data_IF_951601729979
#
_entry.id   IF_951601729979
#
_cell.length_a   1.000
_cell.length_b   1.000
_cell.length_c   1.000
_cell.angle_alpha   90.00
_cell.angle_beta   90.00
_cell.angle_gamma   90.00
#
_symmetry.space_group_name_H-M   'P 1'
#
loop_
_entity.id
_entity.type
_entity.pdbx_description
1 polymer ?
#
# COMPACT_ATOMS: atom_id res chain seq x y z
N UNK A 1 1.07 4.21 -11.88
CA UNK A 1 2.14 3.78 -10.73
C UNK A 1 2.10 4.50 -9.85
N UNK A 2 1.58 5.67 -9.25
CA UNK A 2 1.45 6.16 -8.16
C UNK A 2 -0.01 6.67 -7.56
N UNK A 3 -1.00 6.01 -8.59
CA UNK A 3 -2.00 5.62 -7.71
C UNK A 3 -2.44 4.06 -8.07
N UNK A 4 -1.48 3.46 -8.17
CA UNK A 4 -1.16 1.73 -7.61
C UNK A 4 -0.44 1.73 -6.35
N UNK A 5 0.07 3.15 -6.27
CA UNK A 5 0.94 3.06 -4.57
C UNK A 5 0.08 3.19 -3.80
N UNK A 6 -0.94 4.23 -3.96
CA UNK A 6 -2.17 4.65 -3.11
C UNK A 6 -3.08 3.39 -2.95
N UNK A 7 -3.49 2.82 -3.90
CA UNK A 7 -4.34 1.29 -3.41
C UNK A 7 -3.61 0.59 -3.08
N UNK A 8 -1.99 0.37 -3.45
CA UNK A 8 -1.01 -0.82 -2.64
C UNK A 8 -0.78 -0.10 -1.27
N UNK A 9 -1.18 1.04 -0.61
CA UNK A 9 -0.71 1.70 0.75
C UNK A 9 -1.99 1.08 1.52
N UNK A 10 -2.95 1.48 0.76
CA UNK A 10 -4.52 0.91 1.46
C UNK A 10 -4.66 -0.43 1.54
N UNK A 11 -4.13 -1.67 0.65
CA UNK A 11 -4.00 -2.67 0.71
C UNK A 11 -2.82 -3.39 2.13
N UNK A 12 -1.72 -3.03 1.96
CA UNK A 12 -1.07 -2.96 2.73
C UNK A 12 -0.94 -3.06 4.59
N UNK A 13 -2.05 -1.89 4.24
CA UNK A 13 -2.38 -1.19 5.55
C UNK A 13 -3.37 -2.47 5.63
N UNK A 14 -4.35 -2.57 5.45
CA UNK A 14 -5.55 -3.80 5.86
C UNK A 14 -4.29 -5.48 5.61
N UNK A 15 -3.75 -5.80 5.02
CA UNK A 15 -2.73 -6.82 5.28
C UNK A 15 -2.15 -6.73 6.55
N UNK A 16 -1.46 -5.80 6.84
CA UNK A 16 -0.82 -5.73 8.29
C UNK A 16 -1.97 -5.69 9.77
N UNK A 17 -2.53 -5.05 9.30
CA UNK A 17 -4.09 -4.96 10.44
C UNK A 17 -4.36 -6.21 10.37
N UNK A 18 -4.49 -6.95 9.34
CA UNK A 18 -5.24 -8.75 9.34
C UNK A 18 -4.37 -9.34 10.01
N UNK A 19 -3.11 -9.08 9.44
CA UNK A 19 -1.96 -10.40 9.76
C UNK A 19 -1.62 -10.09 11.78
N UNK A 20 -1.47 -8.71 11.79
CA UNK A 20 -1.67 -8.39 13.54
C UNK A 20 -2.77 -9.41 14.32
N UNK A 21 -4.37 -9.36 13.49
CA UNK A 21 -5.02 -9.75 14.23
C UNK A 21 -4.87 -11.47 13.93
N UNK A 22 -4.51 -12.15 13.13
CA UNK A 22 -4.41 -13.57 12.80
C UNK A 22 -3.20 -14.06 13.65
N UNK A 23 -2.43 -13.42 14.12
CA UNK A 23 -1.33 -13.52 15.11
C UNK A 23 -1.89 -13.38 16.48
N UNK A 24 -2.59 -12.91 16.96
CA UNK A 24 -3.09 -13.10 18.23
C UNK A 24 -4.43 -13.69 18.65
N UNK A 25 -4.75 -14.89 17.62
CA UNK A 25 -6.52 -15.87 17.69
C UNK A 25 -5.41 -17.18 18.17
N UNK A 26 -4.35 -17.86 17.58
CA UNK A 26 -3.86 -19.53 18.03
C UNK A 26 -2.77 -19.91 18.14
N UNK A 27 -3.16 -19.72 20.37
CA UNK A 27 -1.68 -20.37 20.94
C UNK A 27 -2.78 -20.66 21.66
N UNK A 28 -2.99 -22.51 22.07
CA UNK A 28 -3.52 -23.53 22.67
C UNK A 28 -2.54 -23.25 23.74
N UNK A 29 -2.96 -23.83 24.92
CA UNK A 29 -1.94 -24.06 26.21
C UNK A 29 -1.19 -25.01 26.07
N UNK A 30 0.51 -24.87 25.85
CA UNK A 30 1.44 -25.57 26.13
C UNK A 30 1.45 -25.86 28.11
N UNK A 31 1.78 -26.95 28.04
CA UNK A 31 1.76 -27.58 29.16
C UNK A 31 3.00 -27.27 29.95
N UNK A 32 3.57 -26.40 30.99
CA UNK A 32 4.92 -26.27 32.12
C UNK A 32 5.22 -27.23 32.43
N UNK A 33 6.88 -28.47 31.76
CA UNK A 33 7.46 -29.19 32.46
C UNK A 33 8.16 -29.06 33.27
N UNK A 34 8.02 -28.75 34.96
CA UNK A 34 8.37 -29.09 36.33
C UNK A 34 9.42 -30.32 36.37
N UNK A 35 10.34 -30.36 36.58
CA UNK A 35 11.21 -31.30 36.90
C UNK A 35 10.91 -31.83 38.66
N UNK A 36 11.16 -32.88 39.15
CA UNK A 36 10.30 -33.39 40.54
C UNK A 36 11.52 -33.84 41.26
N UNK A 37 11.31 -33.49 42.92
CA UNK A 37 11.49 -33.71 43.73
C UNK A 37 10.84 -34.78 44.69
N UNK A 38 11.82 -35.54 45.57
CA UNK A 38 11.39 -36.54 46.01
C UNK A 38 10.95 -36.62 47.40
N UNK A 39 9.55 -36.43 47.29
CA UNK A 39 8.62 -37.81 48.58
C UNK A 39 7.45 -38.64 48.71
N UNK A 40 7.95 -39.61 48.92
CA UNK A 40 6.68 -40.15 49.81
C UNK A 40 5.31 -40.55 49.41
N UNK A 41 4.88 -41.97 49.28
CA UNK A 41 3.94 -42.43 48.87
C UNK A 41 2.62 -42.84 50.34
N UNK A 42 1.56 -42.74 49.97
CA UNK A 42 0.40 -43.51 50.96
C UNK A 42 -0.80 -43.64 50.04
N UNK A 43 -1.94 -44.71 50.49
CA UNK A 43 -2.67 -45.17 49.17
C UNK A 43 -4.16 -45.13 49.59
N UNK A 44 -5.08 -44.92 48.33
CA UNK A 44 -6.26 -45.05 49.24
C UNK A 44 -6.94 -43.78 49.89
N UNK A 45 -8.57 -43.95 49.81
CA UNK A 45 -9.46 -44.75 48.89
C UNK A 45 -10.26 -44.05 47.22
N UNK A 46 -11.15 -44.02 47.01
CA UNK A 46 -11.98 -44.05 45.58
C UNK A 46 -13.83 -43.84 46.56
N UNK A 47 -14.53 -43.07 46.28
CA UNK A 47 -15.66 -43.52 45.61
C UNK A 47 -15.74 -42.13 44.36
N UNK A 48 -17.03 -41.82 44.07
CA UNK A 48 -18.41 -43.14 43.76
C UNK A 48 -18.72 -42.45 42.15
N UNK A 49 -19.73 -42.73 41.50
CA UNK A 49 -20.56 -42.61 40.51
C UNK A 49 -22.29 -42.46 41.21
N UNK A 50 -23.18 -41.23 40.62
CA UNK A 50 -24.09 -40.99 40.32
C UNK A 50 -24.66 -39.78 39.79
N UNK A 51 -24.87 -39.91 38.26
CA UNK A 51 -26.83 -39.99 37.97
C UNK A 51 -26.72 -38.64 37.23
N UNK A 52 -27.15 -38.43 35.63
CA UNK A 52 -27.81 -37.41 35.21
C UNK A 52 -29.33 -37.58 35.64
N UNK A 53 -30.05 -36.53 35.48
CA UNK A 53 -31.02 -36.53 34.49
C UNK A 53 -31.31 -35.51 33.34
N UNK A 54 -31.77 -35.65 32.15
CA UNK A 54 -32.74 -34.94 31.41
C UNK A 54 -32.66 -33.26 31.42
N UNK A 55 -32.21 -33.08 29.93
CA UNK A 55 -32.56 -33.87 28.76
C UNK A 55 -34.00 -33.22 27.98
N UNK A 56 -34.08 -32.08 27.75
CA UNK A 56 -35.20 -31.71 27.04
C UNK A 56 -34.71 -31.00 25.62
N UNK A 57 -35.66 -31.06 24.82
CA UNK A 57 -35.01 -31.10 23.42
C UNK A 57 -35.78 -30.37 22.50
N UNK A 58 -34.49 -30.15 21.26
CA UNK A 58 -35.43 -29.54 19.83
C UNK A 58 -34.69 -28.01 19.42
N UNK A 59 -33.95 -27.95 18.27
CA UNK A 59 -34.36 -28.22 17.10
C UNK A 59 -33.02 -28.52 16.13
N UNK A 60 -33.15 -28.98 15.22
CA UNK A 60 -32.13 -28.90 13.80
C UNK A 60 -31.93 -27.94 13.53
N UNK A 61 -30.56 -27.19 12.76
CA UNK A 61 -30.06 -25.75 12.10
C UNK A 61 -28.85 -26.01 11.49
N UNK A 62 -27.72 -26.92 11.60
CA UNK A 62 -26.24 -26.33 10.97
C UNK A 62 -26.65 -26.38 9.19
N UNK A 63 -27.08 -25.62 8.53
CA UNK A 63 -26.77 -26.08 6.69
C UNK A 63 -24.91 -25.42 6.39
N UNK A 64 -23.82 -26.37 6.40
CA UNK A 64 -22.70 -25.83 5.83
C UNK A 64 -23.05 -25.42 4.24
N UNK A 65 -22.84 -24.29 4.06
CA UNK A 65 -22.81 -23.40 2.24
C UNK A 65 -21.42 -24.41 1.81
N UNK A 66 -21.97 -25.35 0.79
CA UNK A 66 -21.34 -26.03 0.16
C UNK A 66 -21.95 -25.12 -1.69
N UNK A 67 -20.60 -24.19 -2.22
CA UNK A 67 -20.89 -23.46 -3.65
C UNK A 67 -20.72 -24.79 -4.54
N UNK A 68 -21.71 -24.88 -5.46
CA UNK A 68 -21.02 -25.89 -6.53
C UNK A 68 -21.98 -25.22 -7.66
N UNK A 69 -21.44 -24.97 -8.27
CA UNK A 69 -21.71 -24.89 -9.71
C UNK A 69 -23.10 -25.25 -10.60
N UNK A 70 -24.22 -25.19 -11.07
CA UNK A 70 -25.27 -25.28 -12.07
C UNK A 70 -25.21 -24.04 -12.88
N UNK A 71 -25.22 -23.94 -14.13
CA UNK A 71 -25.77 -24.42 -15.57
C UNK A 71 -27.49 -24.21 -15.23
N UNK A 72 -28.05 -22.97 -15.96
CA UNK A 72 -29.22 -23.39 -16.55
C UNK A 72 -28.78 -22.74 -18.10
N UNK A 73 -29.35 -22.91 -19.30
CA UNK A 73 -30.04 -23.13 -20.25
C UNK A 73 -31.05 -22.31 -20.10
N UNK A 74 -31.90 -21.66 -21.42
CA UNK A 74 -31.47 -21.30 -22.40
C UNK A 74 -32.52 -20.43 -23.53
N UNK A 75 -32.93 -19.48 -24.04
CA UNK A 75 -33.62 -19.16 -24.91
C UNK A 75 -32.97 -18.88 -26.53
N UNK A 76 -34.33 -19.35 -27.48
CA UNK A 76 -33.45 -18.97 -29.02
C UNK A 76 -34.48 -17.73 -29.51
N UNK A 77 -34.40 -17.13 -30.02
CA UNK A 77 -33.82 -17.23 -31.73
C UNK A 77 -33.72 -15.82 -32.69
N UNK A 78 -33.00 -14.85 -33.11
CA UNK A 78 -33.23 -15.34 -34.60
C UNK A 78 -32.11 -13.89 -35.05
N UNK A 79 -31.19 -14.40 -36.04
CA UNK A 79 -30.96 -13.69 -36.99
C UNK A 79 -30.35 -11.98 -36.81
N UNK A 80 -28.82 -11.52 -37.39
CA UNK A 80 -28.28 -11.71 -38.61
C UNK A 80 -26.69 -11.43 -38.20
N UNK A 81 -25.60 -11.61 -38.54
CA UNK A 81 -25.54 -11.92 -39.93
C UNK A 81 -23.82 -11.65 -40.06
N UNK A 82 -22.71 -12.71 -40.76
CA UNK A 82 -21.12 -12.20 -41.28
C UNK A 82 -20.75 -11.00 -40.27
N UNK A 83 -19.14 -11.33 -39.77
CA UNK A 83 -18.07 -11.97 -40.89
C UNK A 83 -17.09 -12.65 -39.29
N UNK A 84 -16.57 -14.18 -39.48
CA UNK A 84 -16.21 -14.88 -38.73
C UNK A 84 -14.42 -14.77 -38.48
N UNK A 85 -13.26 -14.39 -37.37
CA UNK A 85 -12.20 -14.66 -37.92
C UNK A 85 -11.96 -14.80 -36.19
N UNK A 86 -11.51 -16.13 -36.19
CA UNK A 86 -10.78 -16.98 -34.47
C UNK A 86 -10.45 -18.20 -34.91
N UNK A 87 -9.51 -18.66 -34.34
CA UNK A 87 -8.20 -18.57 -34.98
C UNK A 87 -7.41 -20.25 -34.42
N UNK A 88 -6.62 -20.87 -34.88
CA UNK A 88 -5.74 -22.27 -34.64
C UNK A 88 -4.40 -21.51 -34.60
N UNK A 89 -3.63 -22.08 -33.24
CA UNK A 89 -2.14 -22.28 -33.07
C UNK A 89 -1.93 -23.57 -33.29
N UNK A 90 -0.64 -24.11 -34.06
CA UNK A 90 0.81 -24.89 -34.44
C UNK A 90 0.07 -26.32 -34.64
N UNK A 91 0.95 -26.68 -35.77
CA UNK A 91 1.58 -27.69 -35.33
C UNK A 91 2.86 -27.75 -36.82
N UNK A 92 3.81 -28.43 -36.33
CA UNK A 92 5.12 -27.90 -36.97
C UNK A 92 5.47 -29.01 -38.04
N UNK A 93 6.22 -28.74 -39.59
CA UNK A 93 7.07 -29.54 -40.25
C UNK A 93 6.53 -29.77 -41.70
N UNK A 94 7.88 -29.36 -42.97
CA UNK A 94 9.24 -30.15 -42.85
C UNK A 94 9.62 -28.29 -43.37
N UNK A 95 11.33 -28.54 -43.40
CA UNK A 95 12.09 -27.50 -44.69
C UNK A 95 12.22 -28.49 -45.45
N UNK A 96 11.93 -27.61 -46.81
CA UNK A 96 12.35 -27.58 -47.89
C UNK A 96 13.53 -27.54 -48.63
N UNK A 97 14.12 -28.42 -48.53
CA UNK A 97 15.68 -28.17 -49.25
C UNK A 97 15.32 -28.28 -50.90
N UNK A 98 16.54 -27.32 -51.58
CA UNK A 98 16.36 -27.20 -53.06
C UNK A 98 17.47 -27.50 -52.86
N UNK A 99 17.85 -28.28 -53.84
CA UNK A 99 19.38 -29.07 -54.22
C UNK A 99 20.07 -28.03 -55.56
N UNK A 100 20.67 -26.64 -55.60
CA UNK A 100 21.31 -26.56 -56.57
C UNK A 100 22.90 -26.11 -56.26
N UNK A 101 23.92 -26.74 -57.11
CA UNK A 101 25.24 -27.46 -56.86
C UNK A 101 26.11 -26.22 -56.11
N UNK A 102 27.19 -27.31 -55.41
CA UNK A 102 28.14 -26.10 -54.71
C UNK A 102 29.16 -25.24 -54.86
N UNK A 103 29.11 -24.85 -56.72
CA UNK A 103 30.31 -23.68 -57.44
C UNK A 103 29.95 -22.85 -57.27
N UNK A 104 28.92 -22.23 -57.21
CA UNK A 104 27.60 -20.81 -57.27
C UNK A 104 28.43 -19.88 -56.04
N UNK A 105 28.64 -20.97 -54.50
CA UNK A 105 28.16 -20.41 -53.32
C UNK A 105 30.03 -19.29 -53.33
N UNK A 106 31.00 -19.53 -54.10
CA UNK A 106 32.13 -18.96 -53.36
C UNK A 106 31.82 -17.65 -54.18
N UNK A 107 31.28 -17.31 -55.40
CA UNK A 107 31.15 -15.94 -55.78
C UNK A 107 29.90 -15.23 -55.34
N UNK A 108 28.88 -15.97 -55.12
CA UNK A 108 27.81 -15.23 -54.47
C UNK A 108 28.01 -13.91 -53.01
N UNK A 109 29.20 -14.94 -51.79
CA UNK A 109 29.93 -14.75 -50.74
C UNK A 109 30.28 -13.51 -51.02
N UNK A 110 31.72 -13.53 -51.82
CA UNK A 110 32.11 -12.39 -51.91
C UNK A 110 31.43 -11.22 -52.19
N UNK A 111 30.45 -11.28 -53.78
CA UNK A 111 29.31 -10.27 -53.90
C UNK A 111 28.83 -9.88 -52.36
N UNK A 112 28.11 -10.67 -51.63
CA UNK A 112 27.34 -10.65 -50.22
C UNK A 112 28.49 -9.37 -49.22
N UNK A 113 29.96 -9.79 -49.28
CA UNK A 113 30.99 -9.04 -48.53
C UNK A 113 30.94 -7.53 -48.97
N UNK A 114 31.01 -7.73 -50.45
CA UNK A 114 30.96 -6.63 -51.17
C UNK A 114 29.90 -5.26 -51.07
N UNK A 115 28.57 -6.26 -51.43
CA UNK A 115 27.21 -5.65 -51.13
C UNK A 115 27.04 -4.90 -49.32
N UNK A 116 27.82 -5.83 -48.77
CA UNK A 116 27.37 -5.20 -47.47
C UNK A 116 28.55 -4.29 -46.56
N UNK A 117 29.56 -4.14 -47.55
CA UNK A 117 30.51 -3.22 -47.04
C UNK A 117 30.29 -1.57 -48.00
N UNK A 118 29.52 -1.95 -49.03
CA UNK A 118 29.14 -0.79 -49.94
C UNK A 118 27.96 -0.04 -49.46
N UNK A 119 26.47 -1.28 -49.65
CA UNK A 119 25.47 -0.68 -49.13
C UNK A 119 25.18 -1.39 -50.60
N UNK A 120 25.51 -0.90 -51.83
CA UNK A 120 24.56 -1.25 -52.98
C UNK A 120 26.09 -2.16 -53.74
N UNK A 121 25.28 -3.06 -55.21
CA UNK A 121 26.32 -3.84 -55.94
C UNK A 121 26.17 -2.92 -57.10
N UNK A 122 26.89 -3.34 -58.54
CA UNK A 122 27.12 -2.81 -59.73
C UNK A 122 26.27 -3.85 -60.64
N UNK A 123 26.26 -3.82 -61.81
CA UNK A 123 26.08 -4.65 -62.60
C UNK A 123 27.67 -5.22 -63.29
N UNK A 124 28.93 -4.74 -63.01
CA UNK A 124 30.04 -5.07 -63.80
C UNK A 124 29.75 -5.59 -62.65
N UNK A 125 30.36 -5.25 -61.36
CA UNK A 125 30.59 -6.17 -60.55
C UNK A 125 30.38 -7.33 -60.04
N UNK A 126 28.82 -7.37 -60.69
CA UNK A 126 28.19 -8.64 -61.22
C UNK A 126 28.68 -9.89 -62.24
N UNK A 127 29.42 -9.16 -63.16
CA UNK A 127 29.63 -9.94 -64.23
C UNK A 127 31.45 -9.99 -63.98
N UNK A 128 32.45 -9.53 -63.19
CA UNK A 128 33.33 -9.82 -62.82
C UNK A 128 33.35 -10.59 -61.64
N UNK A 129 32.39 -10.76 -60.69
CA UNK A 129 32.61 -11.96 -60.03
C UNK A 129 32.45 -13.32 -60.37
N UNK A 130 31.72 -13.27 -61.50
CA UNK A 130 31.08 -14.52 -62.54
C UNK A 130 32.12 -14.78 -63.26
N UNK A 131 32.90 -16.28 -63.36
CA UNK A 131 33.36 -16.88 -64.33
C UNK A 131 32.81 -16.70 -65.64
N UNK A 132 34.05 -16.72 -66.53
CA UNK A 132 33.42 -17.08 -67.93
C UNK A 132 32.92 -18.09 -68.67
N UNK A 133 32.75 -18.88 -68.10
CA UNK A 133 31.46 -20.09 -68.07
C UNK A 133 30.30 -20.34 -67.68
N UNK A 134 29.74 -18.88 -66.85
CA UNK A 134 28.18 -19.09 -66.37
C UNK A 134 27.39 -17.79 -67.05
N UNK A 135 26.99 -18.13 -67.96
CA UNK A 135 26.57 -17.45 -68.96
C UNK A 135 24.68 -17.76 -69.11
N UNK A 136 24.66 -18.69 -68.92
CA UNK A 136 22.90 -18.87 -68.72
C UNK A 136 22.06 -18.22 -68.05
N UNK A 137 21.00 -17.61 -69.10
CA UNK A 137 20.40 -16.25 -68.86
C UNK A 137 19.44 -17.16 -67.70
N UNK A 138 18.95 -18.21 -67.24
CA UNK A 138 18.11 -18.62 -65.81
C UNK A 138 19.21 -18.66 -64.67
N UNK A 139 20.54 -19.31 -64.71
CA UNK A 139 21.05 -18.97 -63.49
C UNK A 139 21.21 -17.06 -63.27
N UNK A 140 21.71 -16.34 -63.96
CA UNK A 140 21.66 -15.12 -63.87
C UNK A 140 20.36 -14.49 -62.79
N UNK A 141 19.43 -14.88 -63.49
CA UNK A 141 18.11 -14.24 -62.60
C UNK A 141 17.48 -15.25 -61.48
N UNK A 142 18.27 -16.49 -61.20
CA UNK A 142 18.45 -16.95 -60.05
C UNK A 142 19.14 -16.10 -58.98
N UNK A 143 20.20 -15.55 -59.52
CA UNK A 143 21.35 -15.01 -58.57
C UNK A 143 20.81 -13.71 -58.42
N UNK A 144 20.19 -13.15 -59.43
CA UNK A 144 19.49 -11.60 -59.21
C UNK A 144 17.91 -11.21 -58.44
N UNK A 145 17.23 -12.79 -58.47
CA UNK A 145 16.16 -13.24 -57.61
C UNK A 145 16.96 -13.06 -55.88
N UNK A 146 17.73 -13.80 -55.53
CA UNK A 146 18.21 -14.04 -54.54
C UNK A 146 18.85 -12.67 -53.90
N UNK A 147 19.83 -12.21 -55.05
CA UNK A 147 20.03 -10.59 -53.94
C UNK A 147 19.30 -10.02 -53.47
N UNK A 148 18.13 -9.49 -54.94
CA UNK A 148 16.68 -8.83 -53.95
C UNK A 148 15.88 -9.55 -52.99
N UNK A 149 16.28 -10.81 -52.87
CA UNK A 149 15.38 -11.58 -51.36
C UNK A 149 16.49 -10.99 -50.27
N UNK A 150 17.16 -10.24 -50.28
CA UNK A 150 18.65 -9.63 -49.28
C UNK A 150 18.70 -8.47 -49.38
N UNK A 151 17.62 -7.81 -49.65
CA UNK A 151 17.59 -6.76 -49.59
C UNK A 151 18.74 -5.29 -50.18
N UNK A 152 19.47 -6.00 -50.92
CA UNK A 152 20.67 -5.87 -52.29
C UNK A 152 20.14 -5.15 -53.37
N UNK A 153 20.71 -3.56 -53.36
CA UNK A 153 19.96 -2.93 -54.59
C UNK A 153 21.09 -2.92 -55.77
N UNK A 154 20.60 -3.27 -56.55
CA UNK A 154 21.57 -3.67 -57.76
C UNK A 154 21.37 -2.44 -58.87
N UNK A 155 22.49 -1.54 -59.13
CA UNK A 155 22.81 -0.51 -59.74
C UNK A 155 23.30 -0.08 -60.80
N UNK A 156 23.42 0.35 -62.15
CA UNK A 156 24.05 0.60 -63.32
C UNK A 156 25.16 1.17 -62.62
N UNK A 157 26.71 1.41 -63.47
CA UNK A 157 27.49 2.12 -63.01
C UNK A 157 27.05 3.47 -63.33
N UNK A 158 26.66 3.92 -64.37
CA UNK A 158 26.04 5.59 -64.77
C UNK A 158 25.27 6.07 -63.68
N UNK A 159 24.84 5.03 -62.79
CA UNK A 159 23.31 5.71 -61.56
C UNK A 159 24.20 5.85 -60.29
N UNK A 160 25.42 5.05 -60.10
CA UNK A 160 26.65 4.86 -59.22
C UNK A 160 26.38 5.97 -58.18
N UNK A 161 26.83 7.10 -58.74
CA UNK A 161 26.96 8.74 -57.93
C UNK A 161 25.59 9.38 -57.24
N UNK A 162 24.31 9.00 -58.78
CA UNK A 162 22.93 9.67 -58.49
C UNK A 162 22.57 9.13 -56.89
N UNK A 163 22.81 6.97 -56.47
CA UNK A 163 22.83 6.78 -55.28
C UNK A 163 23.60 7.26 -54.13
N UNK A 164 24.80 7.88 -54.39
CA UNK A 164 25.71 8.26 -53.68
C UNK A 164 25.04 9.25 -53.14
N UNK A 165 24.71 10.30 -53.65
CA UNK A 165 23.96 11.49 -53.65
C UNK A 165 22.36 11.60 -52.70
N UNK A 166 21.56 10.72 -53.55
CA UNK A 166 20.25 10.14 -52.79
C UNK A 166 20.71 9.64 -51.36
N UNK A 167 21.71 8.46 -51.20
CA UNK A 167 22.20 8.04 -49.69
C UNK A 167 22.64 8.48 -48.66
N UNK A 168 23.31 9.93 -49.33
CA UNK A 168 23.65 11.24 -48.54
C UNK A 168 22.84 11.75 -48.39
N UNK A 169 21.52 12.26 -49.03
CA UNK A 169 20.76 12.78 -48.51
C UNK A 169 19.54 12.32 -47.74
N UNK A 170 19.71 10.71 -48.10
CA UNK A 170 18.77 9.90 -46.91
C UNK A 170 19.84 9.89 -45.17
N UNK A 171 21.17 9.91 -45.92
CA UNK A 171 22.00 9.60 -44.50
C UNK A 171 21.69 11.11 -43.87
N UNK A 172 22.07 12.03 -44.48
CA UNK A 172 21.48 13.48 -43.57
C UNK A 172 20.22 13.96 -43.29
N UNK A 173 18.94 13.63 -43.73
CA UNK A 173 17.64 13.05 -43.18
C UNK A 173 17.58 11.87 -42.37
N UNK A 174 18.08 11.12 -42.58
CA UNK A 174 17.85 9.78 -41.22
C UNK A 174 18.91 10.64 -40.11
N UNK A 175 19.62 11.43 -40.25
CA UNK A 175 20.61 12.08 -39.21
C UNK A 175 19.69 13.02 -38.34
N UNK A 176 18.84 14.11 -38.96
CA UNK A 176 17.73 15.09 -38.16
C UNK A 176 16.34 14.44 -38.20
N UNK A 177 15.95 13.22 -38.79
CA UNK A 177 14.18 12.45 -38.82
C UNK A 177 14.21 11.14 -38.22
N UNK A 178 15.50 10.88 -37.67
CA UNK A 178 15.58 9.50 -36.61
C UNK A 178 13.85 9.80 -35.46
N UNK A 179 12.86 9.89 -35.55
CA UNK A 179 12.30 9.73 -34.12
C UNK A 179 13.14 9.24 -33.05
N UNK A 180 13.93 9.86 -31.67
CA UNK A 180 13.97 8.83 -30.78
C UNK A 180 12.99 7.29 -30.77
N UNK A 181 13.76 6.29 -30.46
CA UNK A 181 13.12 5.24 -29.87
C UNK A 181 12.44 5.56 -28.55
N UNK A 182 11.29 6.46 -28.54
CA UNK A 182 10.50 6.95 -27.33
C UNK A 182 9.89 5.55 -26.82
N UNK A 183 9.65 4.27 -27.45
CA UNK A 183 9.55 3.33 -26.83
C UNK A 183 10.33 2.63 -26.17
N UNK A 184 11.77 3.07 -25.98
CA UNK A 184 12.26 2.45 -25.16
C UNK A 184 12.67 3.52 -23.57
N UNK A 185 11.88 4.67 -23.34
CA UNK A 185 11.81 5.02 -22.37
C UNK A 185 10.60 4.46 -21.05
N UNK A 186 9.91 3.47 -21.83
CA UNK A 186 8.79 2.92 -20.90
C UNK A 186 9.71 2.02 -19.95
N UNK A 187 10.54 1.45 -20.40
CA UNK A 187 10.64 -0.09 -19.72
C UNK A 187 12.03 -0.03 -18.80
N UNK A 188 12.61 1.08 -18.52
CA UNK A 188 13.17 1.43 -17.28
C UNK A 188 12.36 1.89 -15.93
N UNK A 189 12.19 1.22 -14.91
CA UNK A 189 11.72 1.61 -13.69
C UNK A 189 12.33 2.78 -13.18
N UNK A 190 13.77 2.82 -13.09
CA UNK A 190 14.41 3.91 -12.50
C UNK A 190 14.18 4.56 -12.92
N UNK A 191 14.55 4.95 -14.70
CA UNK A 191 14.35 6.23 -14.95
C UNK A 191 12.67 6.83 -15.34
N UNK A 192 11.84 6.00 -15.34
CA UNK A 192 10.29 6.37 -14.80
C UNK A 192 10.41 6.67 -13.89
N UNK A 193 10.98 6.15 -12.34
CA UNK A 193 10.53 7.32 -11.36
C UNK A 193 11.47 8.67 -11.20
N UNK A 194 12.94 8.50 -11.42
CA UNK A 194 13.72 9.93 -12.03
C UNK A 194 12.65 10.61 -12.41
N UNK A 195 12.19 10.59 -13.72
CA UNK A 195 11.10 11.57 -14.11
C UNK A 195 10.34 12.08 -12.94
N UNK A 196 9.76 11.19 -12.28
CA UNK A 196 8.12 11.24 -11.90
C UNK A 196 8.58 12.22 -10.67
N UNK A 197 9.58 11.87 -9.66
CA UNK A 197 10.54 12.83 -8.62
C UNK A 197 10.99 14.16 -8.80
N UNK A 198 11.10 14.25 -10.41
CA UNK A 198 11.76 15.36 -10.64
C UNK A 198 11.06 16.60 -11.29
N UNK A 199 9.75 16.36 -11.35
CA UNK A 199 8.82 17.40 -11.26
C UNK A 199 8.67 18.27 -10.28
N UNK A 200 8.79 17.58 -8.70
CA UNK A 200 7.82 18.20 -7.83
C UNK A 200 9.24 19.07 -7.18
N UNK A 201 8.95 20.12 -7.49
CA UNK A 201 10.06 21.29 -6.42
C UNK A 201 10.59 21.03 -5.12
N UNK A 202 11.83 21.62 -5.27
CA UNK A 202 13.04 21.53 -3.91
C UNK A 202 12.51 22.37 -2.67
N UNK A 203 11.74 22.15 -1.62
CA UNK A 203 10.87 23.22 -0.61
C UNK A 203 12.32 23.83 0.49
N UNK A 204 12.04 25.35 0.43
CA UNK A 204 12.64 26.26 1.05
C UNK A 204 12.88 25.68 2.46
N UNK A 205 13.81 26.41 3.20
CA UNK A 205 13.80 25.75 4.49
C UNK A 205 12.10 26.90 5.22
N UNK A 206 11.09 27.52 4.89
CA UNK A 206 10.74 27.89 4.98
C UNK A 206 9.17 27.29 4.75
N UNK A 207 9.22 26.99 3.89
CA UNK A 207 8.00 26.37 3.47
C UNK A 207 8.47 24.61 4.10
N UNK A 208 8.99 24.02 4.61
CA UNK A 208 9.86 22.96 5.58
C UNK A 208 8.72 23.17 6.71
N UNK A 209 9.03 24.56 7.50
CA UNK A 209 8.25 24.92 8.46
C UNK A 209 6.84 25.24 8.49
N UNK A 210 6.38 25.49 7.08
CA UNK A 210 4.97 26.08 6.92
C UNK A 210 4.05 24.67 6.87
N UNK A 211 4.88 23.88 6.03
CA UNK A 211 4.34 22.21 5.87
C UNK A 211 4.48 21.20 7.41
N UNK A 212 5.55 21.65 7.75
CA UNK A 212 5.25 20.74 9.20
C UNK A 212 4.13 21.46 10.73
N UNK A 213 3.72 23.00 10.33
CA UNK A 213 2.83 23.71 11.02
C UNK A 213 1.46 23.35 10.28
N UNK A 214 1.13 23.01 9.29
CA UNK A 214 0.36 22.40 8.46
C UNK A 214 -0.02 20.84 8.87
N UNK A 215 0.90 20.34 9.02
CA UNK A 215 0.49 18.86 9.78
C UNK A 215 0.15 18.77 11.54
N UNK A 216 0.71 19.87 12.31
CA UNK A 216 1.14 19.75 13.02
C UNK A 216 -0.93 20.41 13.99
N UNK A 217 -1.07 21.52 12.94
CA UNK A 217 -2.59 21.83 13.06
C UNK A 217 -3.51 20.85 13.03
N UNK A 218 -3.12 20.16 11.68
CA UNK A 218 -4.20 18.97 11.03
C UNK A 218 -4.49 17.61 11.89
N UNK A 219 -3.17 17.19 12.91
CA UNK A 219 -2.83 16.64 13.56
C UNK A 219 -3.83 16.78 15.04
N UNK A 220 -4.17 18.21 15.94
CA UNK A 220 -4.30 18.74 16.75
C UNK A 220 -6.14 19.00 16.55
N UNK A 221 -6.05 19.19 15.56
CA UNK A 221 -7.74 19.21 14.65
C UNK A 221 -8.85 17.66 14.93
N UNK A 222 -7.81 16.72 14.07
CA UNK A 222 -8.19 15.38 14.55
C UNK A 222 -8.30 14.85 15.99
N UNK A 223 -7.69 15.18 16.90
CA UNK A 223 -7.63 14.90 18.10
C UNK A 223 -8.40 16.03 19.13
N UNK A 224 -8.69 17.15 18.33
CA UNK A 224 -10.13 17.67 19.37
C UNK A 224 -11.44 17.53 18.46
N UNK A 225 -11.73 16.77 17.49
CA UNK A 225 -12.98 16.25 17.03
C UNK A 225 -13.19 14.43 17.28
N UNK A 226 -12.39 14.10 17.47
CA UNK A 226 -12.05 12.33 18.32
C UNK A 226 -12.53 12.49 19.88
N UNK A 227 -11.97 13.71 20.86
CA UNK A 227 -11.83 13.98 22.09
C UNK A 227 -13.22 14.42 21.96
N UNK A 228 -14.14 14.67 21.32
CA UNK A 228 -15.69 15.13 21.48
C UNK A 228 -17.02 13.83 21.49
N UNK A 229 -16.61 12.56 21.03
CA UNK A 229 -16.94 11.62 21.04
C UNK A 229 -17.26 10.73 22.44
N UNK A 230 -18.33 10.40 22.51
CA UNK A 230 -18.39 9.50 24.28
C UNK A 230 -17.78 8.44 24.29
N UNK A 231 -17.72 7.75 22.85
CA UNK A 231 -16.91 6.75 23.41
C UNK A 231 -15.68 6.43 23.76
N UNK A 232 -15.12 7.50 23.36
CA UNK A 232 -13.64 7.65 23.39
C UNK A 232 -13.15 7.84 24.86
N UNK A 233 -13.79 8.01 25.85
CA UNK A 233 -14.31 7.99 27.03
C UNK A 233 -14.19 6.62 27.88
N UNK A 234 -14.58 6.24 27.06
CA UNK A 234 -14.44 4.42 27.31
C UNK A 234 -13.11 4.18 27.08
N UNK A 235 -12.74 3.99 25.29
CA UNK A 235 -11.34 3.92 24.84
C UNK A 235 -10.35 4.37 25.65
N UNK A 236 -10.40 5.52 26.25
CA UNK A 236 -9.32 5.97 27.15
C UNK A 236 -8.86 5.03 28.43
N UNK A 237 -9.94 5.16 29.34
CA UNK A 237 -10.42 4.17 30.58
C UNK A 237 -9.77 2.47 30.00
N UNK A 238 -10.25 1.68 29.32
CA UNK A 238 -10.20 0.51 28.98
C UNK A 238 -8.31 0.83 28.30
N UNK A 239 -7.80 1.62 27.37
CA UNK A 239 -6.13 1.57 27.55
C UNK A 239 -5.56 1.76 28.73
N UNK A 240 -5.94 2.58 29.97
CA UNK A 240 -5.30 3.33 30.84
C UNK A 240 -5.41 1.68 31.85
N UNK A 241 -6.55 1.15 31.83
CA UNK A 241 -6.49 0.31 32.92
C UNK A 241 -6.30 -1.24 32.10
N UNK A 242 -5.49 -2.01 30.83
CA UNK A 242 -4.77 -2.27 30.34
C UNK A 242 -2.91 -2.18 30.58
N UNK A 243 -2.76 -0.97 30.70
CA UNK A 243 -1.18 -0.35 31.35
C UNK A 243 -1.29 -0.52 32.42
N UNK A 244 -2.06 -0.34 33.14
CA UNK A 244 -1.91 -0.44 35.01
C UNK A 244 -2.49 -2.11 35.18
N UNK A 245 -2.52 -2.83 34.07
CA UNK A 245 -2.98 -4.53 34.52
C UNK A 245 -1.56 -5.09 33.53
N UNK A 246 -0.87 -4.36 32.77
CA UNK A 246 0.43 -4.65 32.30
C UNK A 246 0.19 -5.74 30.91
N UNK A 247 -0.75 -5.76 30.77
CA UNK A 247 -1.09 -6.40 28.85
C UNK A 247 -0.78 -5.28 27.87
N UNK A 248 -0.70 -3.95 28.25
CA UNK A 248 0.11 -3.29 27.27
C UNK A 248 1.61 -2.89 27.08
N UNK A 249 2.30 -2.35 26.72
CA UNK A 249 3.58 -2.29 26.89
C UNK A 249 3.50 -0.63 27.01
N UNK A 250 3.78 -0.18 28.03
CA UNK A 250 4.23 1.93 28.01
C UNK A 250 4.50 2.27 26.90
N UNK A 251 5.78 1.74 26.22
CA UNK A 251 6.77 2.89 25.72
C UNK A 251 5.78 2.03 24.15
N UNK A 252 5.26 1.41 23.89
CA UNK A 252 4.03 1.61 22.71
C UNK A 252 3.02 3.03 22.75
N UNK A 253 2.34 2.38 23.78
CA UNK A 253 1.33 3.51 24.09
C UNK A 253 1.36 4.75 24.85
N UNK A 254 2.30 5.12 25.11
CA UNK A 254 2.20 6.26 25.78
C UNK A 254 4.22 7.48 25.16
N UNK A 255 3.95 8.38 24.98
CA UNK A 255 4.86 9.71 24.70
C UNK A 255 5.65 9.80 25.68
N UNK A 256 6.44 8.76 26.27
CA UNK A 256 8.05 8.91 26.92
C UNK A 256 8.50 10.63 27.20
N UNK A 257 8.28 11.25 26.32
CA UNK A 257 9.09 12.67 26.24
C UNK A 257 8.22 13.60 26.88
N UNK A 258 6.77 13.24 27.04
CA UNK A 258 6.25 14.19 27.91
C UNK A 258 6.16 13.87 29.56
N UNK A 259 6.81 13.35 29.89
CA UNK A 259 6.53 12.30 31.27
C UNK A 259 8.07 12.64 32.10
N UNK A 260 8.21 13.17 33.18
CA UNK A 260 8.94 13.16 34.32
C UNK A 260 9.85 11.55 34.27
N UNK A 261 9.14 10.69 35.06
CA UNK A 261 9.06 9.65 36.00
C UNK A 261 7.82 8.88 35.30
N UNK A 262 8.29 7.46 35.18
CA UNK A 262 7.23 6.52 34.57
C UNK A 262 6.86 6.03 35.73
N UNK A 263 7.10 5.78 36.84
CA UNK A 263 6.20 5.67 38.09
C UNK A 263 5.47 6.52 39.00
N UNK A 264 6.12 8.09 38.68
CA UNK A 264 5.15 8.95 39.65
C UNK A 264 3.71 9.29 38.51
N UNK A 265 4.10 8.84 37.08
CA UNK A 265 3.00 8.74 35.88
C UNK A 265 1.75 7.63 36.29
N UNK A 266 2.15 6.42 36.45
CA UNK A 266 1.67 5.12 36.78
C UNK A 266 0.85 5.31 38.48
N UNK A 267 1.73 5.98 39.07
CA UNK A 267 0.84 6.50 40.36
C UNK A 267 0.02 7.56 40.08
N UNK A 268 -0.64 8.19 39.39
CA UNK A 268 -1.30 9.25 39.18
C UNK A 268 -2.11 8.63 37.96
N UNK A 269 -2.08 7.96 36.92
CA UNK A 269 -3.16 7.63 35.79
C UNK A 269 -4.46 6.55 36.86
N UNK A 270 -4.33 5.95 37.41
CA UNK A 270 -5.90 5.58 38.39
C UNK A 270 -6.56 6.50 39.02
N UNK A 271 -5.98 7.60 39.32
CA UNK A 271 -6.16 9.12 39.69
C UNK A 271 -6.90 9.76 38.75
N UNK A 272 -6.27 9.80 37.62
CA UNK A 272 -6.81 10.52 36.49
C UNK A 272 -7.53 9.60 35.37
N UNK A 273 -7.76 8.34 35.63
CA UNK A 273 -9.11 7.66 34.99
C UNK A 273 -10.12 7.99 36.28
N UNK A 274 -10.55 7.74 37.26
CA UNK A 274 -11.38 8.08 38.27
C UNK A 274 -12.10 9.27 37.94
N UNK A 275 -11.35 10.20 37.54
CA UNK A 275 -11.85 11.64 37.34
C UNK A 275 -12.77 12.12 35.96
N UNK A 276 -12.29 11.12 35.36
CA UNK A 276 -12.83 10.76 33.61
C UNK A 276 -13.69 9.78 33.47
N UNK A 277 -14.02 9.05 34.45
CA UNK A 277 -15.03 7.72 34.65
C UNK A 277 -16.25 8.96 35.55
N UNK A 278 -15.93 9.54 36.19
CA UNK A 278 -16.87 10.33 36.84
C UNK A 278 -18.06 11.17 36.02
N UNK A 279 -16.83 11.91 35.50
CA UNK A 279 -17.11 12.65 34.10
C UNK A 279 -18.00 12.09 33.24
N UNK A 280 -17.52 11.01 32.50
CA UNK A 280 -18.27 10.61 31.34
C UNK A 280 -19.31 9.58 32.03
N UNK A 281 -19.68 9.18 33.38
CA UNK A 281 -20.82 8.94 33.89
C UNK A 281 -22.12 10.14 33.78
N UNK A 282 -21.76 11.58 34.41
CA UNK A 282 -22.25 12.95 34.83
C UNK A 282 -22.67 13.04 33.00
N UNK A 283 -21.51 12.98 32.00
CA UNK A 283 -22.32 13.47 30.99
C UNK A 283 -23.31 12.57 30.23
N UNK A 284 -23.14 11.18 30.95
CA UNK A 284 -24.12 10.30 29.89
C UNK A 284 -25.58 10.40 30.78
N UNK A 285 -25.54 11.05 31.57
CA UNK A 285 -26.28 10.88 32.62
C UNK A 285 -27.75 12.53 32.04
N UNK A 286 -26.27 13.77 32.12
CA UNK A 286 -27.29 14.60 31.22
C UNK A 286 -27.58 14.44 29.74
N UNK A 287 -27.02 13.81 29.07
CA UNK A 287 -27.33 13.27 27.49
C UNK A 287 -28.81 12.62 27.67
N UNK A 288 -28.73 11.47 28.23
CA UNK A 288 -29.84 10.74 28.69
C UNK A 288 -30.83 11.56 29.18
N UNK A 289 -30.75 12.82 30.27
CA UNK A 289 -31.87 13.66 30.82
C UNK A 289 -32.24 14.84 29.04
N UNK A 290 -31.41 15.35 28.36
CA UNK A 290 -31.49 15.69 27.21
C UNK A 290 -32.63 15.40 26.32
N UNK A 291 -32.12 13.51 26.06
CA UNK A 291 -32.64 12.95 24.91
C UNK A 291 -34.04 12.90 25.13
N UNK A 292 -34.64 12.98 26.37
CA UNK A 292 -35.65 13.00 26.79
C UNK A 292 -36.62 14.07 27.23
N UNK A 293 -36.14 15.72 26.95
CA UNK A 293 -36.60 16.47 27.47
C UNK A 293 -36.84 17.77 25.92
N UNK A 294 -37.72 17.99 25.69
CA UNK A 294 -37.80 19.29 24.73
C UNK A 294 -38.26 20.48 24.71
N UNK A 295 -37.48 21.14 25.61
CA UNK A 295 -38.32 22.50 26.00
C UNK A 295 -37.34 23.44 26.14
N UNK A 296 -37.74 25.30 26.49
CA UNK A 296 -36.68 26.11 26.43
C UNK A 296 -36.09 25.53 28.14
N UNK A 297 -36.52 24.76 29.42
CA UNK A 297 -34.99 24.68 30.16
C UNK A 297 -34.01 23.66 29.62
N UNK A 298 -33.69 23.23 28.59
CA UNK A 298 -33.02 22.27 27.83
C UNK A 298 -31.81 23.19 27.11
N UNK A 299 -32.00 24.40 27.21
CA UNK A 299 -30.68 25.44 26.82
C UNK A 299 -29.81 26.07 27.98
N UNK A 300 -30.26 25.57 29.05
CA UNK A 300 -29.65 25.80 30.12
C UNK A 300 -28.52 23.79 30.78
N UNK A 301 -29.72 22.96 30.40
CA UNK A 301 -28.94 21.61 30.24
C UNK A 301 -27.81 21.68 28.86
N UNK A 302 -27.95 22.41 27.60
CA UNK A 302 -27.33 21.90 26.75
C UNK A 302 -25.69 22.98 27.15
N UNK A 303 -25.83 23.97 27.77
CA UNK A 303 -24.54 24.87 28.06
C UNK A 303 -24.15 24.03 29.56
N UNK A 304 -24.91 23.16 30.44
CA UNK A 304 -24.08 22.38 31.38
C UNK A 304 -23.81 21.39 30.94
N UNK A 305 -24.25 20.62 29.50
CA UNK A 305 -23.58 19.58 28.89
C UNK A 305 -22.02 19.94 28.10
N UNK A 306 -22.39 20.80 27.84
CA UNK A 306 -20.84 21.63 26.32
C UNK A 306 -19.95 21.67 28.07
N UNK A 307 -20.33 22.56 28.53
CA UNK A 307 -19.59 22.79 29.79
C UNK A 307 -18.35 21.56 30.42
N UNK A 308 -19.45 20.54 30.66
CA UNK A 308 -18.72 19.10 31.28
C UNK A 308 -17.79 18.45 30.33
N UNK A 309 -18.55 18.26 28.88
CA UNK A 309 -17.58 17.68 27.69
C UNK A 309 -16.55 18.45 27.86
N UNK A 310 -16.26 19.94 27.61
CA UNK A 310 -14.78 20.75 27.76
C UNK A 310 -14.20 20.61 28.74
N UNK A 311 -14.85 20.27 30.06
CA UNK A 311 -14.15 19.97 31.31
C UNK A 311 -13.32 18.44 30.91
N UNK A 312 -13.86 17.44 30.45
CA UNK A 312 -13.26 16.07 29.66
C UNK A 312 -12.55 16.44 29.19
N UNK A 313 -12.58 17.23 28.03
CA UNK A 313 -11.63 17.17 27.22
C UNK A 313 -10.65 17.47 27.06
N UNK A 314 -10.71 18.67 28.34
CA UNK A 314 -9.38 18.67 29.09
C UNK A 314 -8.16 17.91 29.88
N UNK A 315 -8.66 16.89 30.08
CA UNK A 315 -8.31 15.58 30.74
C UNK A 315 -7.46 14.99 29.99
N UNK A 316 -7.84 14.62 28.48
CA UNK A 316 -7.63 14.13 27.66
C UNK A 316 -5.73 14.16 27.25
N UNK A 317 -5.28 15.04 27.36
CA UNK A 317 -4.33 15.36 26.83
C UNK A 317 -3.22 14.89 27.63
N UNK A 318 -3.62 14.75 28.78
CA UNK A 318 -2.90 14.24 30.26
C UNK A 318 -2.61 13.00 30.45
N UNK A 319 -3.08 12.17 29.63
CA UNK A 319 -3.00 10.72 29.27
C UNK A 319 -1.69 10.89 28.08
N UNK A 320 -1.02 11.53 28.01
CA UNK A 320 -0.19 11.50 26.90
C UNK A 320 0.29 10.53 25.79
N UNK A 321 -1.21 10.20 25.22
CA UNK A 321 -1.14 8.64 24.38
C UNK A 321 -0.28 9.26 22.72
N UNK A 322 0.30 7.97 22.73
CA UNK A 322 0.76 7.98 21.01
C UNK A 322 -0.10 8.31 19.71
N UNK A 323 0.33 9.23 18.77
CA UNK A 323 -0.57 9.61 17.37
C UNK A 323 -1.14 7.92 17.25
N UNK A 324 -0.40 6.97 17.38
CA UNK A 324 -0.76 5.61 17.00
C UNK A 324 -2.07 5.33 17.45
N UNK A 325 -2.42 5.68 18.84
CA UNK A 325 -3.52 5.56 19.75
C UNK A 325 -4.56 6.33 19.34
N UNK A 326 -4.59 7.30 18.75
CA UNK A 326 -5.67 8.20 18.05
C UNK A 326 -5.94 7.45 16.72
N UNK A 327 -5.13 6.66 16.05
CA UNK A 327 -5.18 6.20 14.77
C UNK A 327 -6.37 5.02 15.37
N UNK A 328 -5.71 4.33 16.14
CA UNK A 328 -6.39 3.05 16.75
C UNK A 328 -8.06 3.81 17.26
N UNK A 329 -8.20 5.06 18.14
CA UNK A 329 -10.11 5.88 18.00
C UNK A 329 -9.89 6.41 16.64
N UNK A 330 -9.44 5.98 15.25
CA UNK A 330 -10.41 6.59 14.21
C UNK A 330 -11.03 5.77 13.95
N UNK A 331 -10.63 4.30 14.27
CA UNK A 331 -11.35 3.17 13.99
C UNK A 331 -12.63 2.57 14.69
N UNK A 332 -12.54 3.44 15.92
CA UNK A 332 -13.64 3.24 16.55
C UNK A 332 -14.53 4.35 16.17
N UNK A 333 -14.21 5.45 15.56
CA UNK A 333 -15.15 6.43 15.15
C UNK A 333 -15.55 5.57 13.39
N UNK A 334 -14.65 5.31 12.79
CA UNK A 334 -15.55 4.89 11.16
C UNK A 334 -16.64 3.41 11.40
N UNK A 335 -16.13 2.54 12.51
CA UNK A 335 -17.43 1.33 13.34
C UNK A 335 -18.08 2.04 13.56
N UNK A 336 -18.51 3.09 14.30
CA UNK A 336 -19.27 3.78 15.04
C UNK A 336 -20.03 4.20 13.84
N UNK A 337 -19.82 5.38 12.50
CA UNK A 337 -20.38 5.61 11.61
C UNK A 337 -21.05 4.91 10.71
N UNK A 338 -20.62 3.80 10.56
CA UNK A 338 -20.52 2.18 9.35
C UNK A 338 -21.95 1.78 10.40
N UNK A 339 -22.33 1.81 11.48
CA UNK A 339 -23.33 1.75 12.31
C UNK A 339 -24.34 2.43 11.92
N UNK A 340 -24.47 4.09 12.54
CA UNK A 340 -25.20 4.62 12.11
C UNK A 340 -25.78 4.51 10.56
N UNK A 341 -25.05 4.32 9.50
CA UNK A 341 -25.58 4.39 8.36
C UNK A 341 -26.21 3.23 8.07
N UNK A 342 -25.85 1.92 8.87
CA UNK A 342 -26.67 0.45 8.59
C UNK A 342 -27.73 0.43 9.05
N UNK A 343 -27.88 1.11 10.58
CA UNK A 343 -29.02 1.60 11.17
C UNK A 343 -30.12 2.32 10.49
N UNK A 344 -30.18 3.42 9.83
CA UNK A 344 -30.68 4.43 9.00
C UNK A 344 -30.52 3.70 7.88
N UNK A 345 -30.28 2.94 6.87
CA UNK A 345 -30.59 1.88 5.83
C UNK A 345 -31.41 1.13 6.03
N UNK A 346 -31.73 0.47 7.13
CA UNK A 346 -32.59 -0.98 8.22
C UNK A 346 -33.71 -0.28 8.33
N UNK A 347 -33.82 0.98 9.05
CA UNK A 347 -34.83 1.78 9.12
C UNK A 347 -35.73 1.66 7.99
N UNK A 348 -35.08 2.08 6.68
CA UNK A 348 -35.67 1.99 5.47
C UNK A 348 -36.08 1.21 4.42
N UNK A 349 -35.18 0.35 5.00
CA UNK A 349 -36.13 -1.21 4.52
C UNK A 349 -37.10 -2.11 4.74
N UNK A 350 -37.39 -1.50 5.99
CA UNK A 350 -38.41 -1.50 6.63
C UNK A 350 -39.17 -0.88 7.34
N UNK A 351 -40.25 -0.03 6.80
CA UNK A 351 -41.39 0.78 6.36
C UNK A 351 -42.69 0.30 7.51
N UNK A 352 -43.09 -1.15 7.24
CA UNK A 352 -44.11 -1.72 7.47
C UNK A 352 -43.94 -2.46 8.97
N UNK A 353 -42.60 -3.04 9.29
CA UNK A 353 -42.15 -3.92 10.45
C UNK A 353 -42.42 -3.08 11.83
N UNK A 354 -43.65 -3.18 12.31
CA UNK A 354 -43.35 -1.60 13.40
C UNK A 354 -42.31 -2.48 15.11
N UNK A 355 -42.37 -3.95 14.83
CA UNK A 355 -41.55 -4.51 15.49
C UNK A 355 -39.76 -4.44 15.51
N UNK A 356 -39.30 -4.34 14.30
CA UNK A 356 -38.15 -3.92 13.55
C UNK A 356 -37.51 -2.91 13.64
N UNK A 357 -38.94 -2.00 13.03
CA UNK A 357 -38.87 -0.25 13.88
C UNK A 357 -38.21 0.28 15.15
N UNK A 358 -38.93 -0.36 15.93
CA UNK A 358 -38.77 -0.43 17.50
C UNK A 358 -37.42 -0.48 18.23
N UNK A 359 -37.01 -1.95 17.20
CA UNK A 359 -35.65 -2.14 17.45
C UNK A 359 -34.32 -1.06 17.12
N UNK A 360 -34.59 -0.91 15.87
CA UNK A 360 -33.63 -0.51 15.29
C UNK A 360 -33.69 1.12 15.46
N UNK A 361 -34.75 1.38 16.18
CA UNK A 361 -34.90 2.77 16.90
C UNK A 361 -33.86 2.90 18.07
N UNK A 362 -34.10 1.56 19.17
CA UNK A 362 -33.67 1.80 20.33
C UNK A 362 -32.44 0.92 20.14
N UNK A 363 -31.61 1.28 19.38
CA UNK A 363 -30.24 0.34 18.97
C UNK A 363 -30.20 1.89 18.22
N UNK A 364 -30.37 2.96 17.63
CA UNK A 364 -29.77 4.16 17.74
C UNK A 364 -30.34 5.37 18.47
N UNK A 365 -31.04 5.00 19.09
CA UNK A 365 -30.56 6.01 20.82
C UNK A 365 -29.69 5.29 21.93
N UNK A 366 -29.31 4.12 21.65
CA UNK A 366 -28.14 3.83 22.37
C UNK A 366 -26.73 4.07 21.90
N UNK A 367 -26.86 4.12 20.19
CA UNK A 367 -25.38 4.67 19.56
C UNK A 367 -25.49 6.32 20.07
N UNK A 368 -26.50 6.95 20.03
CA UNK A 368 -26.23 8.65 20.16
C UNK A 368 -25.80 8.61 21.64
N UNK A 369 -27.04 7.92 22.62
CA UNK A 369 -25.90 7.71 24.19
C UNK A 369 -24.94 7.31 24.17
N UNK A 370 -24.26 6.65 23.12
CA UNK A 370 -22.51 6.19 23.16
C UNK A 370 -21.67 7.30 22.57
N UNK A 371 -22.11 7.70 21.60
CA UNK A 371 -21.82 9.12 21.17
C UNK A 371 -21.41 10.69 21.54
N UNK A 372 -22.68 10.82 22.60
CA UNK A 372 -23.15 11.68 23.49
C UNK A 372 -23.69 13.04 22.09
N UNK A 373 -24.35 12.47 20.75
CA UNK A 373 -24.77 13.36 19.83
C UNK A 373 -25.75 12.48 18.85
N UNK A 374 -26.26 13.59 17.89
CA UNK A 374 -27.50 12.82 17.25
C UNK A 374 -26.87 12.18 16.31
N UNK A 375 -27.43 11.27 15.86
CA UNK A 375 -26.61 10.62 14.08
C UNK A 375 -26.29 11.97 13.26
N UNK A 376 -27.34 12.58 12.74
CA UNK A 376 -26.58 13.62 11.95
C UNK A 376 -25.70 14.38 12.63
N UNK A 377 -26.30 14.92 13.56
CA UNK A 377 -24.90 15.94 14.13
C UNK A 377 -23.52 14.76 13.67
N UNK A 378 -23.46 13.91 14.44
CA UNK A 378 -22.69 12.73 14.16
C UNK A 378 -21.93 12.64 12.95
N UNK A 379 -22.71 12.16 12.10
CA UNK A 379 -22.16 12.22 10.74
C UNK A 379 -21.47 13.64 10.15
N UNK A 380 -21.52 14.59 10.35
CA UNK A 380 -20.91 15.55 10.27
C UNK A 380 -19.52 16.00 10.74
N UNK A 381 -19.83 15.78 12.43
CA UNK A 381 -18.68 16.27 13.18
C UNK A 381 -17.97 14.87 12.60
N UNK A 382 -18.35 13.72 12.31
CA UNK A 382 -17.15 12.81 11.81
C UNK A 382 -16.86 12.90 10.30
N UNK A 383 -17.72 13.31 8.92
CA UNK A 383 -17.08 13.75 8.02
C UNK A 383 -15.86 15.17 8.11
N UNK A 384 -16.06 16.25 9.22
CA UNK A 384 -15.12 17.00 9.31
C UNK A 384 -13.47 16.33 10.19
N UNK A 385 -14.15 15.24 10.79
CA UNK A 385 -12.88 14.84 11.13
C UNK A 385 -11.98 14.06 10.19
N UNK A 386 -12.77 13.45 9.22
CA UNK A 386 -11.97 12.58 7.90
C UNK A 386 -11.91 13.79 6.60
N UNK A 387 -11.99 14.69 6.72
CA UNK A 387 -11.21 15.60 5.89
C UNK A 387 -9.98 16.42 6.62
N UNK A 388 -10.20 16.74 7.91
CA UNK A 388 -8.36 16.72 9.04
C UNK A 388 -7.79 15.60 8.74
N UNK A 389 -8.13 14.40 8.38
CA UNK A 389 -7.27 13.24 7.89
C UNK A 389 -6.58 13.32 6.99
N UNK A 390 -7.53 13.89 5.78
CA UNK A 390 -7.02 13.49 4.54
C UNK A 390 -6.09 15.07 4.42
N UNK A 391 -6.42 16.14 4.86
CA UNK A 391 -5.69 17.50 4.63
C UNK A 391 -4.02 16.65 5.54
N UNK A 392 -4.01 15.89 6.94
CA UNK A 392 -2.89 15.42 7.29
C UNK A 392 -1.94 15.04 7.05
N UNK A 393 -2.83 13.87 5.73
CA UNK A 393 -2.15 13.08 5.52
C UNK A 393 -1.48 13.71 3.80
N UNK A 394 -2.40 14.64 3.34
CA UNK A 394 -1.64 15.44 2.11
C UNK A 394 -0.58 16.15 2.12
N UNK A 395 -0.78 16.84 3.88
CA UNK A 395 0.73 17.62 4.01
C UNK A 395 2.14 16.58 4.24
N UNK A 396 1.67 15.45 4.87
CA UNK A 396 3.03 14.54 4.67
C UNK A 396 3.29 13.97 3.71
N UNK A 397 2.55 13.46 2.69
CA UNK A 397 2.69 13.33 1.16
C UNK A 397 3.53 13.84 0.79
N UNK A 398 3.12 15.74 0.31
CA UNK A 398 3.60 17.15 -0.10
C UNK A 398 4.99 16.56 0.60
N UNK A 399 5.23 16.45 2.15
CA UNK A 399 6.64 16.92 2.44
C UNK A 399 7.43 15.77 2.30
N UNK A 400 6.86 14.57 2.03
CA UNK A 400 7.87 13.03 1.75
C UNK A 400 7.94 13.16 0.21
N UNK A 401 7.29 14.03 -0.84
CA UNK A 401 7.36 14.06 -2.18
C UNK A 401 8.54 14.73 -2.53
N UNK A 402 8.60 15.99 -2.11
CA UNK A 402 9.78 17.08 -2.49
C UNK A 402 11.16 16.55 -1.75
N UNK A 403 11.03 15.68 -0.81
CA UNK A 403 12.58 15.40 -0.13
C UNK A 403 13.24 13.79 -1.23
N UNK A 404 12.27 13.18 -2.04
CA UNK A 404 12.42 12.00 -2.18
C UNK A 404 13.73 12.28 -2.92
N UNK A 405 14.05 13.01 -3.16
CA UNK A 405 15.84 13.49 -3.80
C UNK A 405 17.05 12.83 -3.01
N UNK A 406 16.56 13.30 -1.45
CA UNK A 406 17.47 13.26 -0.70
C UNK A 406 17.81 11.60 -0.18
N UNK A 407 16.43 10.91 -0.56
CA UNK A 407 16.56 9.64 0.00
C UNK A 407 17.49 8.48 -1.45
N UNK A 408 17.65 9.24 -2.62
CA UNK A 408 18.10 8.64 -3.83
C UNK A 408 20.23 8.97 -3.35
N UNK A 409 20.22 10.33 -2.87
CA UNK A 409 21.52 10.56 -2.83
C UNK A 409 22.02 10.28 -1.59
N UNK A 410 21.64 9.63 -0.81
CA UNK A 410 21.67 8.77 0.09
C UNK A 410 21.90 7.20 -0.17
N UNK A 411 20.56 6.61 -0.74
CA UNK A 411 20.73 5.63 -1.14
C UNK A 411 21.99 4.86 -2.20
N UNK A 412 22.55 5.71 -3.23
CA UNK A 412 23.35 5.65 -4.09
C UNK A 412 24.90 5.40 -3.30
N UNK A 413 24.65 5.82 -1.88
CA UNK A 413 26.01 4.72 -1.15
C UNK A 413 26.33 3.56 -0.70
N UNK A 414 25.41 3.08 -1.19
CA UNK A 414 24.78 1.31 -0.36
C UNK A 414 24.43 0.70 -1.81
N UNK A 415 24.65 0.85 -3.52
CA UNK A 415 24.40 0.43 -4.45
C UNK A 415 25.53 -0.87 -4.29
N UNK A 416 25.01 -2.05 -4.89
CA UNK A 416 25.85 -3.30 -5.19
C UNK A 416 26.05 -3.93 -3.88
N UNK A 417 25.80 -3.67 -2.75
CA UNK A 417 25.48 -4.44 -1.53
C UNK A 417 24.34 -5.98 -1.15
N UNK A 418 23.99 -6.28 -2.15
CA UNK A 418 23.39 -7.29 -2.41
C UNK A 418 21.58 -7.32 -2.57
N UNK A 419 21.25 -5.72 -2.85
CA UNK A 419 19.91 -5.20 -3.01
C UNK A 419 19.98 -4.75 -4.59
N UNK A 420 18.80 -4.52 -4.96
CA UNK A 420 18.30 -3.71 -6.18
C UNK A 420 18.34 -1.67 -5.90
N UNK A 421 18.57 -1.48 -6.39
CA UNK A 421 18.85 0.20 -6.13
C UNK A 421 17.62 0.49 -5.72
N UNK A 422 16.34 -0.18 -6.42
CA UNK A 422 14.84 0.42 -6.57
C UNK A 422 14.36 -0.03 -5.03
N UNK A 423 15.17 -1.36 -4.76
CA UNK A 423 14.33 -1.36 -3.18
C UNK A 423 15.25 -0.69 -1.92
N UNK A 424 16.54 -0.37 -2.44
CA UNK A 424 17.12 0.58 -1.39
C UNK A 424 16.29 2.10 -1.35
N UNK A 425 16.08 2.59 -2.62
CA UNK A 425 15.05 3.54 -2.40
C UNK A 425 14.05 3.68 -1.70
N UNK A 426 13.25 2.22 -2.03
CA UNK A 426 12.02 2.17 -1.44
C UNK A 426 12.15 1.60 0.37
N UNK A 427 13.08 1.38 0.70
CA UNK A 427 13.55 1.39 1.83
C UNK A 427 13.87 2.86 2.58
N UNK A 428 14.41 3.35 1.92
CA UNK A 428 15.31 4.55 2.16
C UNK A 428 13.43 5.34 2.31
N UNK A 429 12.66 5.36 1.10
CA UNK A 429 11.68 6.40 1.37
C UNK A 429 10.60 5.81 2.47
N UNK A 430 10.25 4.53 2.96
CA UNK A 430 9.83 4.18 4.12
C UNK A 430 10.72 4.58 5.32
N UNK A 431 11.85 5.25 5.72
CA UNK A 431 12.71 5.58 6.17
C UNK A 431 12.50 7.16 6.44
N UNK A 432 12.42 8.25 5.03
CA UNK A 432 11.59 9.30 5.23
C UNK A 432 10.15 9.56 5.48
N UNK A 433 9.36 8.33 5.49
CA UNK A 433 7.73 8.63 6.08
C UNK A 433 7.87 8.85 7.41
N UNK A 434 8.80 7.55 7.56
CA UNK A 434 8.94 7.95 9.79
C UNK A 434 9.59 8.90 10.09
N UNK A 435 10.42 9.63 9.14
CA UNK A 435 11.42 10.85 9.42
C UNK A 435 10.07 12.16 9.68
N UNK A 436 9.47 11.81 8.54
CA UNK A 436 7.92 13.61 8.68
C UNK A 436 7.14 12.92 9.44
N UNK A 437 6.79 11.84 9.88
CA UNK A 437 5.44 11.22 11.28
C UNK A 437 6.95 11.63 12.38
N UNK A 438 7.71 12.18 12.61
CA UNK A 438 8.42 12.41 13.91
C UNK A 438 9.47 13.97 14.00
N UNK A 439 9.47 14.55 13.10
CA UNK A 439 10.07 15.71 13.18
C UNK A 439 9.36 16.81 13.68
N UNK A 440 10.60 17.41 14.41
CA UNK A 440 9.76 18.62 15.30
C UNK A 440 10.54 19.51 15.16
N UNK A 441 9.46 20.60 14.02
CA UNK A 441 10.44 22.14 13.80
C UNK A 441 11.07 22.62 14.83
N UNK A 442 10.75 22.87 15.54
CA UNK A 442 10.62 23.86 16.79
C UNK A 442 11.77 23.64 17.26
N UNK A 443 12.70 22.68 17.13
CA UNK A 443 13.76 22.45 17.51
C UNK A 443 14.94 23.06 16.32
N UNK A 444 14.54 23.65 15.66
CA UNK A 444 15.75 24.64 14.71
C UNK A 444 16.60 23.83 13.24
N UNK A 445 16.51 22.73 14.14
CA UNK A 445 17.62 22.02 12.44
C UNK A 445 16.42 21.56 11.42
N UNK A 446 17.37 21.31 10.26
CA UNK A 446 17.02 21.56 9.17
C UNK A 446 16.09 19.93 8.52
N UNK A 447 15.39 19.34 8.35
CA UNK A 447 14.54 18.47 8.09
C UNK A 447 15.68 17.37 7.46
N UNK A 448 16.21 17.70 6.38
CA UNK A 448 17.38 16.76 5.64
C UNK A 448 18.37 16.56 6.79
N UNK A 449 18.83 16.92 7.97
CA UNK A 449 19.81 16.43 8.85
C UNK A 449 19.27 15.45 9.45
N UNK A 450 17.74 15.74 10.22
CA UNK A 450 17.29 15.08 10.45
C UNK A 450 16.90 13.40 9.86
N UNK A 451 16.32 13.61 8.75
CA UNK A 451 15.78 12.87 7.47
C UNK A 451 17.18 11.95 7.52
N UNK A 452 18.02 11.87 7.20
CA UNK A 452 19.35 11.52 6.58
C UNK A 452 19.47 10.29 7.60
N UNK A 453 19.22 10.49 8.89
CA UNK A 453 19.68 9.24 9.96
C UNK A 453 18.38 8.34 9.87
N UNK A 454 17.61 8.78 10.00
CA UNK A 454 16.27 7.74 9.45
C UNK A 454 16.50 6.95 8.19
N UNK A 455 16.50 7.43 7.22
CA UNK A 455 16.22 6.78 5.52
C UNK A 455 18.29 5.85 5.77
N UNK A 456 19.26 6.53 6.49
CA UNK A 456 20.34 5.55 6.37
C UNK A 456 20.08 4.56 7.55
N UNK A 457 19.54 4.40 8.60
CA UNK A 457 19.07 3.12 9.43
C UNK A 457 18.02 2.48 9.07
N UNK A 458 17.16 2.91 7.71
CA UNK A 458 15.88 1.89 7.19
C UNK A 458 16.88 1.33 6.17
N UNK A 459 17.75 1.62 5.28
CA UNK A 459 18.70 1.72 3.60
C UNK A 459 19.55 0.49 4.85
N UNK A 460 20.20 0.65 6.17
CA UNK A 460 21.47 0.08 6.13
C UNK A 460 20.44 -1.35 7.18
N UNK A 461 19.19 -1.38 7.68
CA UNK A 461 18.62 -2.73 8.27
C UNK A 461 18.27 -3.35 7.23
N UNK A 462 17.42 -2.64 6.22
CA UNK A 462 16.86 -3.71 4.85
C UNK A 462 18.10 -4.70 4.89
N UNK A 463 19.40 -4.12 4.20
CA UNK A 463 20.49 -4.59 3.61
C UNK A 463 20.59 -5.92 4.55
N UNK A 464 20.99 -5.40 5.72
CA UNK A 464 20.89 -6.86 6.86
C UNK A 464 19.67 -7.71 7.11
N UNK A 465 18.57 -7.06 6.56
CA UNK A 465 17.32 -8.44 7.00
C UNK A 465 16.91 -9.00 5.96
N UNK A 466 17.56 -8.50 4.23
CA UNK A 466 17.51 -8.98 3.26
C UNK A 466 18.23 -9.30 1.66
N UNK A 467 19.21 -8.63 1.92
CA UNK A 467 20.52 -8.58 0.88
C UNK A 467 20.78 -10.19 0.88
N UNK A 468 20.49 -10.92 1.49
CA UNK A 468 20.95 -12.95 1.61
C UNK A 468 19.88 -13.50 1.43
N UNK A 469 20.25 -14.43 0.76
CA UNK A 469 19.12 -16.00 0.36
C UNK A 469 18.86 -16.49 1.97
N UNK A 470 20.08 -16.13 2.68
CA UNK A 470 19.74 -16.85 4.19
C UNK A 470 19.71 -15.61 5.10
N UNK A 471 18.82 -15.29 5.50
CA UNK A 471 18.44 -13.88 6.86
C UNK A 471 19.38 -14.31 8.25
N UNK A 472 20.46 -13.53 7.94
CA UNK A 472 21.47 -13.85 9.51
C UNK A 472 20.89 -12.40 10.53
N UNK A 473 20.97 -12.66 11.63
CA UNK A 473 20.72 -11.54 12.85
C UNK A 473 21.59 -10.09 12.51
N UNK A 474 20.98 -9.16 12.73
CA UNK A 474 21.79 -7.43 11.97
C UNK A 474 22.99 -7.80 13.34
N UNK A 475 22.80 -8.48 14.67
CA UNK A 475 23.97 -8.33 15.40
C UNK A 475 25.31 -9.14 14.85
N UNK A 476 25.24 -10.75 14.22
CA UNK A 476 25.92 -11.07 13.81
C UNK A 476 26.64 -10.75 12.36
N UNK A 477 25.90 -9.92 11.52
CA UNK A 477 26.35 -8.79 10.44
C UNK A 477 27.38 -7.80 11.17
N UNK A 478 26.73 -7.24 12.20
CA UNK A 478 27.92 -6.12 12.45
C UNK A 478 29.50 -6.94 13.19
N UNK A 479 29.05 -7.95 13.55
CA UNK A 479 30.54 -9.01 14.02
C UNK A 479 31.24 -9.23 12.62
N UNK A 480 30.18 -10.16 11.49
CA UNK A 480 31.01 -10.06 10.38
C UNK A 480 31.84 -8.88 9.78
N UNK A 481 31.04 -7.65 9.71
CA UNK A 481 32.07 -6.77 9.33
C UNK A 481 32.97 -5.70 10.05
N UNK A 482 33.21 -6.22 11.37
CA UNK A 482 34.46 -5.55 12.09
C UNK A 482 35.31 -6.52 12.13
#
# INVERSE_FOLDING_TARGET
MIVDLTDKIERLSQILNRSNLARHSTRKAGRARSRPTRAKSKRLPRPARRKNPVLWRKRNGHRKLRVARARRNGALNRVRGRLGLKPVKAKVAPVADFHVEGEIHGPIRELIKLAKEQGYLTFDDLNEALPDGMTDANDLDAILTRLRRMEIDIIEASEVDRYKDVKKDLEEEDEEEKPEPKLDILDDPVRMYLKQMGQVPLLTREQEVEISKRIEEAENMVQKYINRFGFIARAHLDLAQKLTEGRERFDRVILDKKIESRERYMKMLPRLCKHVEKLSASITQLYGQLSRSGSKKDSKKWKAFHRALASLQKFYPRFYFKQKVTEEFVHLADEAYCTSVYLEGELEKHPRDRKKRTLVMAKMRDLEKSVWLSLDTYAEQYQALKEWLRQALRAKTEMVEANLRLVISIAKKYTNRGLSFLDLIQEGNMGLMKAVEKFEYRRGYKFSTYATWWIRQAITRSIADQARTIRIPVHMIETINK
#
